data_IF_218728871656
#
_entry.id   IF_218728871656
#
_cell.length_a   1.000
_cell.length_b   1.000
_cell.length_c   1.000
_cell.angle_alpha   90.00
_cell.angle_beta   90.00
_cell.angle_gamma   90.00
#
_symmetry.space_group_name_H-M   'P 1'
#
loop_
_entity.id
_entity.type
_entity.pdbx_description
1 polymer ?
#
# COMPACT_ATOMS: atom_id res chain seq x y z
N UNK A 1 -5.00 -45.14 7.26
CA UNK A 1 -5.09 -43.66 7.00
C UNK A 1 -6.28 -43.31 7.91
N UNK A 2 -7.67 -44.20 8.02
CA UNK A 2 -8.64 -43.83 8.56
C UNK A 2 -8.71 -44.26 10.22
N UNK A 3 -8.17 -44.93 10.54
CA UNK A 3 -7.40 -45.84 12.22
C UNK A 3 -6.68 -44.21 12.88
N UNK A 4 -5.58 -44.20 11.81
CA UNK A 4 -4.55 -43.00 12.16
C UNK A 4 -5.35 -41.57 12.21
N UNK A 5 -6.50 -41.49 11.68
CA UNK A 5 -7.02 -39.76 11.91
C UNK A 5 -7.81 -39.78 12.84
N UNK A 6 -8.64 -41.32 12.93
CA UNK A 6 -9.10 -41.68 13.97
C UNK A 6 -8.66 -41.25 15.76
N UNK A 7 -7.59 -41.70 15.82
CA UNK A 7 -6.57 -41.70 17.09
C UNK A 7 -6.06 -40.29 17.16
N UNK A 8 -5.54 -39.92 16.12
CA UNK A 8 -4.74 -38.16 16.41
C UNK A 8 -6.04 -37.01 16.72
N UNK A 9 -7.25 -37.55 16.21
CA UNK A 9 -8.19 -36.76 16.68
C UNK A 9 -8.92 -36.99 18.22
N UNK A 10 -8.39 -38.11 18.72
CA UNK A 10 -9.06 -38.79 19.78
C UNK A 10 -7.93 -37.89 20.83
N UNK A 11 -6.71 -38.23 20.77
CA UNK A 11 -5.57 -37.88 21.18
C UNK A 11 -5.53 -36.48 21.40
N UNK A 12 -6.06 -35.27 20.29
CA UNK A 12 -6.15 -34.17 20.32
C UNK A 12 -7.54 -33.89 21.07
N UNK A 13 -8.56 -34.18 21.40
CA UNK A 13 -9.45 -34.04 22.18
C UNK A 13 -9.09 -34.73 23.86
N UNK A 14 -8.10 -35.16 23.59
CA UNK A 14 -8.14 -35.47 25.63
C UNK A 14 -8.82 -36.72 26.33
N UNK A 15 -8.08 -37.63 27.06
CA UNK A 15 -8.67 -38.04 27.66
C UNK A 15 -9.00 -37.49 29.55
N UNK A 16 -9.98 -37.96 29.85
CA UNK A 16 -10.39 -37.96 31.19
C UNK A 16 -9.77 -38.05 32.19
N UNK A 17 -8.37 -38.79 32.40
CA UNK A 17 -7.19 -39.33 33.22
C UNK A 17 -5.81 -38.26 33.60
N UNK A 18 -5.65 -37.09 32.40
CA UNK A 18 -4.89 -36.50 32.61
C UNK A 18 -5.23 -34.76 31.96
N UNK A 19 -5.62 -34.21 32.25
CA UNK A 19 -6.18 -32.92 32.08
C UNK A 19 -5.19 -31.44 31.64
N UNK A 20 -3.53 -31.88 31.73
CA UNK A 20 -2.51 -30.89 31.31
C UNK A 20 -2.45 -31.30 29.75
N UNK A 21 -2.70 -32.09 29.21
CA UNK A 21 -2.23 -32.37 27.89
C UNK A 21 -3.20 -31.39 26.67
N UNK A 22 -4.14 -31.55 26.93
CA UNK A 22 -4.99 -31.04 26.21
C UNK A 22 -4.92 -29.17 26.16
N UNK A 23 -4.34 -28.54 27.56
CA UNK A 23 -4.23 -27.77 28.29
C UNK A 23 -3.16 -27.47 27.29
N UNK A 24 -1.85 -27.80 27.00
CA UNK A 24 -0.51 -27.84 26.05
C UNK A 24 -1.00 -27.62 24.37
N UNK A 25 -1.62 -28.36 24.20
CA UNK A 25 -2.14 -28.50 22.96
C UNK A 25 -2.61 -27.17 22.25
N UNK A 26 -4.14 -26.79 23.48
CA UNK A 26 -4.85 -25.47 23.30
C UNK A 26 -4.02 -24.31 23.10
N UNK A 27 -3.03 -24.67 24.35
CA UNK A 27 -2.22 -23.18 24.44
C UNK A 27 -1.02 -23.08 23.11
N UNK A 28 -0.51 -23.96 22.24
CA UNK A 28 -0.40 -23.60 21.64
C UNK A 28 -1.25 -23.89 20.23
N UNK A 29 -2.55 -24.16 20.36
CA UNK A 29 -3.32 -23.94 19.03
C UNK A 29 -3.53 -22.29 19.15
N UNK A 30 -3.56 -21.65 20.45
CA UNK A 30 -3.88 -20.10 20.89
C UNK A 30 -2.91 -19.44 20.39
N UNK A 31 -1.44 -20.07 20.43
CA UNK A 31 -0.21 -18.91 19.98
C UNK A 31 -0.05 -18.81 18.67
N UNK A 32 -1.05 -20.67 17.88
CA UNK A 32 -1.08 -20.55 16.23
C UNK A 32 -2.16 -19.18 15.47
N UNK A 33 -3.08 -19.65 16.55
CA UNK A 33 -4.07 -18.47 15.95
C UNK A 33 -3.49 -16.76 16.49
N UNK A 34 -2.70 -16.36 17.31
CA UNK A 34 -2.47 -15.09 17.51
C UNK A 34 -1.33 -14.74 16.05
N UNK A 35 -0.52 -15.92 16.15
CA UNK A 35 0.57 -15.47 15.29
C UNK A 35 0.05 -15.39 13.40
N UNK A 36 -0.85 -16.21 13.28
CA UNK A 36 -1.28 -16.42 11.74
C UNK A 36 -2.48 -15.08 11.68
N UNK A 37 -3.27 -14.60 12.59
CA UNK A 37 -4.05 -13.33 12.54
C UNK A 37 -3.55 -12.03 12.47
N UNK A 38 -2.58 -12.23 13.49
CA UNK A 38 -1.01 -11.06 13.04
C UNK A 38 -0.58 -10.27 11.91
N UNK A 39 -0.40 -12.33 11.28
CA UNK A 39 0.40 -11.94 10.33
C UNK A 39 -0.19 -11.69 9.02
N UNK A 40 -1.74 -12.29 8.93
CA UNK A 40 -2.34 -11.28 7.90
C UNK A 40 -3.20 -10.26 8.03
N UNK A 41 -3.36 -9.64 9.51
CA UNK A 41 -3.88 -8.43 9.45
C UNK A 41 -2.91 -7.41 9.09
N UNK A 42 -1.96 -7.56 9.54
CA UNK A 42 -0.78 -6.68 9.67
C UNK A 42 -0.05 -6.33 7.57
N UNK A 43 -0.10 -8.00 6.67
CA UNK A 43 -0.64 -7.99 5.22
C UNK A 43 -1.46 -7.17 4.80
N UNK A 44 -2.56 -7.28 4.93
CA UNK A 44 -3.50 -6.54 4.97
C UNK A 44 -3.41 -5.14 5.46
N UNK A 45 -3.15 -4.37 6.24
CA UNK A 45 -2.62 -3.21 6.37
C UNK A 45 -1.86 -2.74 5.47
N UNK A 46 -0.14 -3.21 5.19
CA UNK A 46 0.57 -3.03 4.00
C UNK A 46 -0.13 -2.62 2.52
N UNK A 47 -1.05 -3.70 2.53
CA UNK A 47 -1.75 -4.38 0.71
C UNK A 47 -2.60 -2.65 0.62
N UNK A 48 -3.23 -2.33 2.10
CA UNK A 48 -4.05 -0.80 1.92
C UNK A 48 -3.42 -0.01 1.99
N UNK A 49 -2.23 0.44 2.33
CA UNK A 49 -1.52 1.52 2.74
C UNK A 49 -1.04 1.84 1.07
N UNK A 50 -0.40 0.66 0.94
CA UNK A 50 0.32 0.85 -0.61
C UNK A 50 -0.97 1.69 -1.63
N UNK A 51 -2.65 1.12 -1.81
CA UNK A 51 -3.03 1.11 -2.79
C UNK A 51 -3.48 2.41 -2.26
N UNK A 52 -3.98 2.73 -1.19
CA UNK A 52 -4.12 3.88 -0.62
C UNK A 52 -2.86 5.32 -1.12
N UNK A 53 -1.82 4.88 -1.49
CA UNK A 53 -1.22 5.87 -1.66
C UNK A 53 -1.23 5.74 -3.38
N UNK A 54 -1.16 4.58 -3.99
CA UNK A 54 -1.53 4.53 -5.26
C UNK A 54 -2.71 5.09 -5.82
N UNK A 55 -3.84 5.64 -5.10
CA UNK A 55 -4.48 5.94 -5.11
C UNK A 55 -4.55 7.20 -5.13
N UNK A 56 -3.82 7.69 -4.39
CA UNK A 56 -3.68 9.25 -3.94
C UNK A 56 -3.47 10.53 -5.52
N UNK A 57 -3.97 11.79 -5.43
CA UNK A 57 -3.14 12.37 -6.95
C UNK A 57 -2.55 12.49 -7.76
N UNK A 58 -1.75 11.11 -7.64
CA UNK A 58 -0.73 11.05 -8.89
C UNK A 58 -1.43 10.24 -10.17
N UNK A 59 -0.85 11.19 -11.02
CA UNK A 59 -1.22 10.85 -12.37
C UNK A 59 -0.92 8.69 -12.54
N UNK A 60 -1.36 8.33 -13.42
CA UNK A 60 -1.31 6.54 -13.55
C UNK A 60 -0.12 6.59 -14.68
N UNK A 61 0.37 7.30 -15.06
CA UNK A 61 1.52 7.25 -15.59
C UNK A 61 2.01 9.23 -15.70
N UNK A 62 2.81 9.55 -15.95
CA UNK A 62 3.98 10.63 -15.84
C UNK A 62 4.67 10.81 -17.41
N UNK A 63 4.64 11.77 -18.21
CA UNK A 63 5.87 11.52 -19.44
C UNK A 63 6.14 13.26 -19.16
N UNK A 64 7.33 12.99 -18.81
CA UNK A 64 8.53 14.42 -18.83
C UNK A 64 9.80 14.25 -19.75
N UNK A 65 10.36 15.39 -20.36
CA UNK A 65 11.39 15.69 -21.21
C UNK A 65 12.23 15.03 -20.53
N UNK A 66 13.43 14.00 -21.21
CA UNK A 66 15.08 14.09 -20.32
C UNK A 66 16.10 14.63 -20.90
N UNK A 67 15.92 15.82 -21.87
CA UNK A 67 16.60 16.49 -22.49
C UNK A 67 16.24 18.47 -22.47
N UNK A 68 15.12 18.33 -21.99
CA UNK A 68 14.42 19.99 -22.11
C UNK A 68 13.53 20.16 -20.78
N UNK A 69 13.57 21.72 -20.79
CA UNK A 69 13.05 21.44 -19.13
C UNK A 69 11.50 21.73 -19.89
N UNK A 70 10.90 21.89 -21.09
CA UNK A 70 9.55 22.01 -21.18
C UNK A 70 9.20 21.11 -22.29
N UNK A 71 8.03 20.22 -22.60
CA UNK A 71 7.61 19.76 -23.71
C UNK A 71 6.95 20.93 -24.44
N UNK A 72 6.58 20.50 -26.05
CA UNK A 72 6.32 21.28 -26.54
C UNK A 72 4.80 20.34 -26.73
N UNK A 73 3.59 21.20 -26.66
CA UNK A 73 2.53 20.08 -26.41
C UNK A 73 1.78 20.30 -27.55
N UNK A 74 2.14 20.89 -28.75
CA UNK A 74 1.61 21.19 -30.34
C UNK A 74 2.36 20.25 -30.79
N UNK A 75 3.33 20.21 -30.78
CA UNK A 75 4.64 18.92 -31.85
C UNK A 75 3.22 17.54 -32.02
N UNK A 76 3.72 17.20 -32.84
CA UNK A 76 2.89 15.80 -33.45
C UNK A 76 3.23 14.82 -32.70
N UNK A 77 4.28 14.84 -31.75
CA UNK A 77 4.60 13.54 -30.92
C UNK A 77 3.71 12.91 -30.00
N UNK A 78 2.65 13.75 -29.60
CA UNK A 78 1.48 13.58 -28.83
C UNK A 78 0.18 12.97 -29.35
N UNK A 79 -0.11 13.14 -30.62
CA UNK A 79 -1.18 12.64 -31.16
C UNK A 79 -1.58 10.78 -31.05
N UNK A 80 -0.15 10.59 -30.56
CA UNK A 80 -0.40 9.11 -30.07
C UNK A 80 -1.46 8.94 -29.27
N UNK A 81 -1.04 9.95 -27.91
CA UNK A 81 -2.24 9.23 -26.85
C UNK A 81 -3.43 9.71 -27.04
N UNK A 82 -4.17 10.38 -28.41
CA UNK A 82 -5.85 10.41 -28.65
C UNK A 82 -5.73 8.91 -29.38
N UNK A 83 -4.91 8.27 -29.92
CA UNK A 83 -5.04 6.57 -30.69
C UNK A 83 -4.63 5.79 -29.83
N UNK A 84 -4.56 6.00 -28.71
CA UNK A 84 -4.21 4.58 -28.11
C UNK A 84 -5.82 4.69 -26.99
N UNK A 85 -6.11 3.24 -27.04
CA UNK A 85 -7.47 3.11 -26.65
C UNK A 85 -7.56 2.59 -24.79
N UNK A 86 -6.40 2.26 -24.52
CA UNK A 86 -5.89 2.32 -23.29
C UNK A 86 -5.75 3.48 -22.32
N UNK A 87 -5.64 4.59 -22.73
CA UNK A 87 -5.54 5.90 -21.83
C UNK A 87 -7.53 6.31 -22.27
N UNK A 88 -7.52 6.81 -21.08
CA UNK A 88 -8.70 7.39 -20.75
C UNK A 88 -8.80 8.79 -20.92
N UNK A 89 -7.86 9.81 -20.49
CA UNK A 89 -7.53 11.08 -20.68
C UNK A 89 -6.31 11.17 -20.31
N UNK A 90 -5.16 12.51 -21.04
CA UNK A 90 -4.44 13.25 -21.01
C UNK A 90 -4.60 14.53 -20.37
N UNK A 91 -3.54 15.33 -19.55
CA UNK A 91 -3.43 16.65 -19.41
C UNK A 91 -2.02 17.29 -19.96
N UNK A 92 -1.97 17.84 -20.14
CA UNK A 92 -0.57 18.73 -20.23
C UNK A 92 -0.42 19.93 -18.83
N UNK A 93 0.15 19.80 -18.12
CA UNK A 93 0.85 20.27 -16.87
C UNK A 93 2.09 21.03 -16.91
N UNK A 94 2.40 22.22 -16.42
CA UNK A 94 3.20 22.72 -16.20
C UNK A 94 3.02 23.27 -14.64
N UNK A 95 4.72 22.39 -13.79
CA UNK A 95 5.10 22.59 -12.83
C UNK A 95 5.92 23.37 -12.48
N UNK A 96 5.40 23.76 -11.04
CA UNK A 96 6.84 24.98 -10.94
C UNK A 96 6.64 25.44 -9.33
N UNK A 97 7.50 25.45 -8.43
CA UNK A 97 7.55 25.21 -6.88
C UNK A 97 7.28 26.82 -7.01
N UNK A 98 6.75 28.04 -6.30
CA UNK A 98 6.58 29.14 -5.87
C UNK A 98 6.47 29.53 -4.60
N UNK A 99 6.55 30.67 -4.55
CA UNK A 99 6.79 31.34 -3.21
C UNK A 99 5.48 31.76 -2.86
N UNK A 100 4.52 31.83 -1.82
CA UNK A 100 2.84 31.85 -1.53
C UNK A 100 3.06 33.00 -0.40
N UNK A 101 2.53 34.13 -0.96
CA UNK A 101 2.61 35.10 0.26
C UNK A 101 1.25 35.28 0.83
N UNK A 102 0.63 35.46 2.00
CA UNK A 102 -0.07 36.24 2.48
C UNK A 102 0.46 37.57 3.53
N UNK A 103 -0.43 38.69 3.60
CA UNK A 103 0.20 39.32 4.78
C UNK A 103 1.14 39.07 6.21
N UNK A 104 1.04 37.60 6.35
CA UNK A 104 1.43 37.28 7.57
C UNK A 104 2.75 36.17 7.58
N UNK A 105 2.94 35.47 6.15
CA UNK A 105 3.24 34.22 6.78
C UNK A 105 3.79 34.32 5.19
N UNK A 106 4.49 33.39 4.22
CA UNK A 106 5.43 32.82 3.23
C UNK A 106 5.08 31.59 3.09
N UNK A 107 4.78 30.93 2.35
CA UNK A 107 4.97 29.14 2.36
C UNK A 107 5.29 29.38 0.95
N UNK A 108 6.11 28.05 0.70
CA UNK A 108 6.38 27.37 -0.48
C UNK A 108 6.14 26.12 -0.84
N UNK A 109 5.18 26.39 -2.48
CA UNK A 109 4.24 25.13 -2.81
C UNK A 109 4.35 25.49 -4.32
N UNK A 110 3.74 23.76 -4.79
CA UNK A 110 4.18 23.57 -5.87
C UNK A 110 2.42 24.38 -6.43
N UNK A 111 3.11 25.12 -7.57
CA UNK A 111 1.76 25.74 -8.89
C UNK A 111 1.86 24.85 -9.74
N UNK A 112 0.54 24.55 -10.07
CA UNK A 112 0.07 23.40 -10.94
C UNK A 112 -0.54 24.13 -12.26
N UNK A 113 -0.09 24.90 -13.51
CA UNK A 113 -0.93 25.19 -14.67
C UNK A 113 -1.64 23.86 -15.05
N UNK A 114 -2.76 24.11 -15.25
CA UNK A 114 -3.32 22.91 -15.47
C UNK A 114 -4.43 23.29 -16.75
N UNK A 115 -4.69 22.41 -17.93
CA UNK A 115 -5.83 22.65 -18.66
C UNK A 115 -7.54 22.15 -18.60
N UNK A 116 -8.15 22.38 -18.92
CA UNK A 116 -9.38 21.59 -19.41
C UNK A 116 -9.74 20.19 -19.03
N UNK A 117 -8.62 19.72 -19.65
CA UNK A 117 -8.65 17.97 -19.36
C UNK A 117 -8.44 17.28 -18.29
N UNK A 118 -7.50 17.52 -17.44
CA UNK A 118 -7.23 18.18 -15.72
C UNK A 118 -8.35 17.21 -15.04
N UNK A 119 -9.28 17.91 -15.32
CA UNK A 119 -10.68 17.25 -14.61
C UNK A 119 -11.11 15.83 -14.69
N UNK A 120 -10.58 15.55 -16.01
CA UNK A 120 -10.84 14.22 -16.31
C UNK A 120 -9.80 12.92 -15.48
N UNK A 121 -8.83 13.89 -15.20
CA UNK A 121 -7.94 12.88 -14.77
C UNK A 121 -7.89 12.69 -12.94
N UNK A 122 -8.56 14.19 -12.70
CA UNK A 122 -9.00 14.23 -11.04
C UNK A 122 -10.40 15.47 -10.49
N UNK A 123 -11.21 14.32 -10.99
CA UNK A 123 -12.69 15.21 -10.67
C UNK A 123 -13.32 15.37 -9.68
N UNK A 124 -12.42 15.60 -8.24
CA UNK A 124 -12.48 16.11 -7.23
C UNK A 124 -11.13 17.76 -7.53
N UNK A 125 -10.29 17.95 -8.53
CA UNK A 125 -9.63 19.24 -8.61
C UNK A 125 -10.47 20.39 -8.45
N UNK A 126 -11.99 20.20 -8.64
CA UNK A 126 -12.69 21.43 -9.13
C UNK A 126 -12.22 22.31 -9.75
N UNK A 127 -11.45 22.35 -11.36
CA UNK A 127 -10.82 22.69 -12.09
C UNK A 127 -11.65 23.48 -12.89
N UNK A 128 -12.81 23.19 -13.07
CA UNK A 128 -13.95 24.04 -13.74
C UNK A 128 -14.26 25.45 -14.08
N UNK A 129 -14.04 25.95 -12.21
CA UNK A 129 -14.20 27.17 -12.21
C UNK A 129 -12.76 28.22 -12.20
N UNK A 130 -11.75 27.52 -12.58
CA UNK A 130 -10.46 28.48 -13.00
C UNK A 130 -10.97 28.83 -14.94
N UNK A 131 -12.19 27.98 -15.66
CA UNK A 131 -11.94 28.38 -16.95
C UNK A 131 -13.21 29.24 -17.40
N UNK A 132 -14.47 29.03 -16.00
CA UNK A 132 -15.47 29.74 -16.23
C UNK A 132 -15.66 30.85 -14.93
N UNK A 133 -14.55 31.05 -14.42
CA UNK A 133 -14.42 32.12 -13.63
C UNK A 133 -14.10 33.50 -14.75
N UNK A 134 -14.99 34.78 -14.22
CA UNK A 134 -14.57 36.28 -14.95
C UNK A 134 -13.44 36.92 -14.22
N UNK A 135 -12.78 36.29 -13.60
CA UNK A 135 -11.86 36.78 -12.68
C UNK A 135 -10.54 36.62 -12.85
N UNK A 136 -9.38 37.56 -13.40
CA UNK A 136 -8.11 37.75 -13.57
C UNK A 136 -7.21 36.91 -12.17
N UNK A 137 -7.03 36.00 -13.02
CA UNK A 137 -5.64 35.00 -12.29
C UNK A 137 -7.13 34.00 -11.25
N UNK A 138 -7.36 33.06 -11.62
CA UNK A 138 -8.54 32.13 -10.85
C UNK A 138 -7.15 31.39 -10.17
N UNK A 139 -7.21 31.13 -8.88
CA UNK A 139 -6.57 29.86 -8.35
C UNK A 139 -7.79 29.07 -7.61
N UNK A 140 -7.09 27.27 -7.87
CA UNK A 140 -8.18 26.80 -7.07
C UNK A 140 -6.84 26.65 -5.76
N UNK A 141 -7.01 26.49 -4.70
CA UNK A 141 -5.86 25.92 -3.62
C UNK A 141 -6.25 24.43 -2.72
N UNK A 142 -5.58 23.83 -2.74
CA UNK A 142 -4.98 22.73 -1.98
C UNK A 142 -6.10 23.14 -0.02
N UNK A 143 -6.61 22.03 0.37
CA UNK A 143 -7.08 22.34 2.23
C UNK A 143 -5.71 22.10 2.43
N UNK A 144 -4.62 21.77 2.64
CA UNK A 144 -3.41 21.37 3.44
C UNK A 144 -2.92 22.90 2.83
N UNK A 145 -2.93 22.88 2.18
CA UNK A 145 -2.24 24.48 1.43
C UNK A 145 -2.66 25.69 2.12
N UNK A 146 -4.09 25.83 2.33
CA UNK A 146 -5.52 26.72 2.65
C UNK A 146 -4.65 26.97 4.07
N UNK A 147 -4.88 25.65 4.46
CA UNK A 147 -4.73 25.55 6.64
C UNK A 147 -3.45 26.16 7.00
N UNK A 148 -2.29 26.01 5.87
CA UNK A 148 -1.01 27.29 6.24
C UNK A 148 -0.78 28.32 5.90
N UNK A 149 -1.58 28.86 4.94
CA UNK A 149 -1.45 30.07 4.12
C UNK A 149 -2.05 30.83 5.24
N UNK A 150 -3.49 30.55 6.08
CA UNK A 150 -4.74 30.51 6.57
C UNK A 150 -5.82 30.96 6.00
N UNK A 151 -7.08 30.47 6.50
CA UNK A 151 -8.20 30.77 5.89
C UNK A 151 -8.34 32.06 5.59
N UNK A 152 -8.25 33.17 5.98
CA UNK A 152 -8.15 34.30 5.63
C UNK A 152 -7.88 34.56 4.33
N UNK A 153 -7.09 33.88 3.39
CA UNK A 153 -6.75 34.47 1.81
C UNK A 153 -7.93 33.60 1.26
N UNK A 154 -9.01 33.35 1.42
CA UNK A 154 -9.76 32.50 0.79
C UNK A 154 -11.08 33.75 0.51
N UNK A 155 -11.21 34.54 1.64
CA UNK A 155 -12.11 35.40 1.78
C UNK A 155 -11.28 36.96 1.27
N UNK A 156 -9.99 37.40 1.51
CA UNK A 156 -9.59 38.34 1.42
C UNK A 156 -9.65 38.94 0.14
N UNK A 157 -10.34 40.27 -0.08
CA UNK A 157 -10.39 41.04 -1.32
C UNK A 157 -8.77 41.75 -1.75
N UNK A 158 -8.19 41.42 -0.99
CA UNK A 158 -6.43 41.63 -1.32
C UNK A 158 -5.76 39.95 -2.17
N UNK A 159 -6.29 38.55 -2.39
CA UNK A 159 -6.10 37.34 -2.69
C UNK A 159 -4.92 37.44 -2.22
N UNK A 160 -4.27 35.89 -3.04
CA UNK A 160 -2.65 35.25 -2.65
C UNK A 160 -1.74 35.68 -4.04
N UNK A 161 -0.53 36.21 -3.11
CA UNK A 161 0.62 37.10 -3.18
C UNK A 161 1.64 35.46 -4.09
N UNK A 162 1.93 35.31 -5.42
CA UNK A 162 2.44 34.45 -5.95
C UNK A 162 3.76 34.76 -6.75
N UNK A 163 4.73 34.58 -5.70
CA UNK A 163 6.42 34.92 -5.93
C UNK A 163 7.63 34.35 -6.87
N UNK A 164 7.81 34.61 -7.58
CA UNK A 164 8.92 33.70 -8.08
C UNK A 164 10.07 34.20 -8.46
N UNK A 165 11.26 34.16 -8.42
CA UNK A 165 12.60 34.68 -8.55
C UNK A 165 13.02 35.42 -10.28
N UNK A 166 12.95 36.75 -10.44
CA UNK A 166 13.56 36.58 -11.72
C UNK A 166 14.67 35.78 -12.50
N UNK A 167 14.58 35.92 -13.42
CA UNK A 167 15.94 35.08 -14.35
C UNK A 167 16.88 35.55 -14.33
N UNK A 168 17.00 37.24 -14.46
CA UNK A 168 17.94 38.33 -14.57
C UNK A 168 18.35 38.76 -13.09
N UNK A 169 19.53 38.67 -12.91
CA UNK A 169 19.41 39.75 -11.04
C UNK A 169 18.99 40.61 -11.20
N UNK A 170 18.45 41.40 -10.59
CA UNK A 170 17.57 42.36 -10.46
C UNK A 170 18.79 43.81 -10.17
N UNK A 171 19.11 44.47 -10.45
CA UNK A 171 19.54 46.15 -10.10
C UNK A 171 19.37 46.13 -8.65
N UNK A 172 20.25 46.58 -8.03
CA UNK A 172 19.80 47.26 -6.89
C UNK A 172 18.70 47.84 -6.14
N UNK A 173 18.05 48.34 -7.27
CA UNK A 173 17.03 49.28 -6.80
C UNK A 173 15.36 48.23 -7.55
N UNK A 174 15.50 47.17 -8.44
CA UNK A 174 14.44 46.47 -8.62
C UNK A 174 13.76 45.40 -7.42
N UNK A 175 12.95 45.00 -7.60
CA UNK A 175 12.23 43.63 -6.41
C UNK A 175 12.81 42.47 -7.23
N UNK A 176 13.56 41.90 -5.88
CA UNK A 176 14.06 40.41 -7.13
C UNK A 176 12.92 39.39 -7.34
N UNK A 177 11.67 39.35 -6.99
CA UNK A 177 10.74 38.97 -7.66
C UNK A 177 9.37 39.32 -8.53
N UNK A 178 9.18 38.38 -9.56
CA UNK A 178 8.17 38.87 -10.20
C UNK A 178 6.82 38.51 -9.26
N UNK A 179 5.68 38.94 -8.98
CA UNK A 179 4.27 38.92 -8.31
C UNK A 179 3.25 38.93 -9.05
N UNK A 180 2.33 37.70 -8.78
CA UNK A 180 1.12 37.15 -9.30
C UNK A 180 0.60 37.25 -8.43
N UNK A 181 -1.11 38.30 -8.20
CA UNK A 181 -2.14 38.34 -7.78
C UNK A 181 -3.14 37.01 -8.07
N UNK A 182 -3.43 36.01 -7.01
CA UNK A 182 -4.27 34.64 -7.43
C UNK A 182 -5.35 35.24 -6.33
N UNK A 183 -6.36 34.68 -7.22
CA UNK A 183 -7.88 34.95 -6.36
C UNK A 183 -8.54 33.48 -6.62
N UNK A 184 -8.53 33.49 -4.86
CA UNK A 184 -8.90 31.94 -4.63
C UNK A 184 -10.41 31.87 -4.77
N UNK A 185 -10.53 31.05 -6.12
CA UNK A 185 -12.07 30.59 -6.17
C UNK A 185 -12.85 29.45 -5.97
N UNK A 186 -11.70 28.49 -5.86
CA UNK A 186 -12.30 27.50 -5.05
C UNK A 186 -11.18 26.19 -4.08
N UNK A 187 -11.33 25.17 -2.95
CA UNK A 187 -10.70 24.26 -2.32
C UNK A 187 -10.77 23.29 -2.76
N UNK A 188 -9.29 22.29 -2.81
CA UNK A 188 -9.60 21.11 -3.66
C UNK A 188 -9.04 19.56 -2.66
N UNK A 189 -9.98 19.40 -2.18
CA UNK A 189 -9.01 17.95 -1.50
C UNK A 189 -9.01 16.63 -2.24
N UNK A 190 -7.95 16.02 -2.12
CA UNK A 190 -7.78 14.82 -2.64
C UNK A 190 -7.50 13.49 -1.38
N UNK A 191 -7.38 14.04 -0.65
CA UNK A 191 -7.39 13.15 0.51
C UNK A 191 -6.24 12.53 0.73
N UNK A 192 -5.12 13.30 0.65
CA UNK A 192 -3.36 13.38 0.56
C UNK A 192 -2.78 14.60 0.99
N UNK A 193 -1.88 14.26 2.18
CA UNK A 193 -1.40 15.77 2.39
C UNK A 193 -0.40 16.19 1.90
N UNK A 194 0.39 15.49 0.82
CA UNK A 194 1.08 15.92 -0.09
C UNK A 194 0.50 16.87 -0.88
N UNK A 195 -0.23 16.30 -1.66
CA UNK A 195 -1.08 17.07 -2.55
C UNK A 195 -1.96 17.87 -2.42
N UNK A 196 -2.56 17.76 -1.40
CA UNK A 196 -3.88 18.92 -0.88
C UNK A 196 -2.72 20.33 -0.74
N UNK A 197 -1.14 20.38 -0.55
CA UNK A 197 -0.58 21.62 -0.45
C UNK A 197 0.12 21.86 -1.51
N UNK A 198 -0.64 21.97 -3.07
CA UNK A 198 -0.41 22.54 -4.47
C UNK A 198 -1.80 23.37 -4.31
N UNK A 199 -1.20 24.23 -5.67
CA UNK A 199 -1.97 25.10 -6.40
C UNK A 199 -2.22 25.25 -7.50
N UNK A 200 -3.71 25.45 -7.86
CA UNK A 200 -4.07 25.13 -9.54
C UNK A 200 -4.24 26.35 -9.85
N UNK A 201 -3.74 26.89 -11.12
CA UNK A 201 -4.02 27.55 -12.37
C UNK A 201 -4.11 27.63 -13.53
N UNK A 202 -4.67 28.10 -14.41
CA UNK A 202 -5.16 27.94 -15.62
C UNK A 202 -3.49 27.64 -16.57
N UNK A 203 -3.21 26.73 -17.04
CA UNK A 203 -1.98 26.86 -17.93
C UNK A 203 -1.44 27.86 -18.64
N UNK A 204 -1.99 28.47 -19.40
CA UNK A 204 -2.36 29.48 -19.96
C UNK A 204 -1.56 30.86 -18.88
N UNK A 205 -2.47 31.01 -17.92
CA UNK A 205 -1.44 31.78 -17.20
C UNK A 205 -0.53 31.79 -16.59
N UNK A 206 -0.25 30.20 -16.25
CA UNK A 206 1.45 29.98 -15.64
C UNK A 206 2.60 30.31 -16.34
N UNK A 207 1.97 29.76 -17.75
CA UNK A 207 2.89 29.75 -19.08
C UNK A 207 2.68 31.41 -19.01
N UNK A 208 2.28 32.58 -19.31
CA UNK A 208 2.17 33.61 -19.20
C UNK A 208 3.22 34.42 -18.12
N UNK A 209 2.68 34.26 -17.06
CA UNK A 209 3.66 34.67 -15.46
C UNK A 209 5.18 34.25 -15.51
N UNK A 210 5.18 32.95 -16.17
CA UNK A 210 6.70 32.56 -15.95
C UNK A 210 7.01 33.31 -17.59
N UNK A 211 6.46 33.74 -17.83
CA UNK A 211 7.37 34.59 -19.36
C UNK A 211 7.70 33.67 -20.12
N UNK A 212 6.81 31.95 -20.18
CA UNK A 212 7.21 30.91 -21.16
C UNK A 212 6.12 31.13 -22.24
N UNK A 213 6.00 30.37 -23.90
CA UNK A 213 5.27 30.60 -24.72
C UNK A 213 4.41 29.32 -23.61
N UNK A 214 2.72 29.64 -24.40
CA UNK A 214 1.98 29.21 -24.40
C UNK A 214 1.42 27.98 -24.52
N UNK A 215 2.47 27.00 -25.56
CA UNK A 215 2.84 26.15 -26.21
C UNK A 215 3.57 25.13 -25.04
N UNK A 216 4.07 25.62 -24.04
CA UNK A 216 5.10 24.83 -23.06
C UNK A 216 4.30 24.14 -22.07
N UNK A 217 4.64 23.01 -21.68
CA UNK A 217 4.62 22.24 -20.41
C UNK A 217 5.47 21.57 -19.97
N UNK A 218 5.37 21.15 -18.53
CA UNK A 218 6.98 20.55 -18.11
C UNK A 218 6.27 18.93 -18.06
N UNK A 219 5.58 18.31 -17.93
CA UNK A 219 4.78 16.78 -17.72
C UNK A 219 3.52 17.12 -18.30
N UNK A 220 3.11 15.89 -19.04
CA UNK A 220 2.00 15.28 -19.40
C UNK A 220 1.51 14.48 -18.33
N UNK A 221 0.50 14.58 -17.58
CA UNK A 221 -0.39 13.53 -16.89
C UNK A 221 -1.59 12.72 -17.43
N UNK A 222 -1.65 11.15 -17.41
CA UNK A 222 -2.37 10.59 -17.86
C UNK A 222 -3.02 9.07 -17.17
N UNK A 223 -4.06 9.06 -17.28
CA UNK A 223 -5.34 8.28 -16.64
C UNK A 223 -5.77 7.23 -17.69
N UNK A 224 -5.73 6.11 -16.88
CA UNK A 224 -5.60 4.84 -17.80
C UNK A 224 -6.94 4.07 -17.62
N UNK A 225 -7.92 3.46 -18.70
CA UNK A 225 -8.64 2.45 -18.39
C UNK A 225 -8.66 1.60 -17.21
N UNK A 226 -9.43 1.46 -16.30
CA UNK A 226 -9.57 0.55 -15.69
C UNK A 226 -9.25 -1.12 -16.42
N UNK A 227 -8.35 -1.82 -15.39
CA UNK A 227 -7.81 -3.32 -15.98
C UNK A 227 -6.81 -3.33 -17.50
N UNK A 228 -6.36 -1.61 -17.35
CA UNK A 228 -4.91 -1.46 -18.47
C UNK A 228 -4.06 -2.07 -17.46
N UNK A 229 -2.65 -2.54 -18.02
CA UNK A 229 -1.46 -2.87 -17.58
C UNK A 229 -0.37 -1.63 -17.83
N UNK A 230 -0.34 -0.81 -16.54
CA UNK A 230 0.64 0.33 -16.08
C UNK A 230 1.74 0.53 -17.54
N UNK A 231 2.18 -0.95 -16.32
CA UNK A 231 3.99 -1.67 -17.72
C UNK A 231 3.97 -1.99 -18.89
N UNK A 232 2.80 -2.08 -19.21
CA UNK A 232 2.67 -2.43 -21.06
C UNK A 232 2.33 -1.37 -21.24
N UNK A 233 1.69 -0.36 -21.29
CA UNK A 233 1.50 0.80 -21.96
C UNK A 233 2.14 1.88 -21.67
N UNK A 234 3.58 2.19 -20.66
CA UNK A 234 4.40 2.52 -20.37
C UNK A 234 5.39 2.12 -21.53
N UNK A 235 5.55 0.68 -21.96
CA UNK A 235 6.43 0.20 -22.60
C UNK A 235 6.15 0.71 -24.12
N UNK A 236 5.09 0.46 -24.26
CA UNK A 236 4.25 1.07 -25.74
C UNK A 236 4.88 2.16 -25.61
N UNK A 237 4.11 3.38 -24.89
CA UNK A 237 4.77 4.78 -24.57
C UNK A 237 6.39 5.28 -25.25
N UNK A 238 7.18 4.07 -24.71
CA UNK A 238 8.52 4.58 -24.35
C UNK A 238 9.16 4.10 -25.97
N UNK A 239 8.36 3.35 -26.31
CA UNK A 239 8.87 3.16 -27.70
C UNK A 239 8.19 4.09 -28.55
N UNK A 240 6.83 4.90 -28.81
CA UNK A 240 6.62 5.59 -29.72
C UNK A 240 6.84 6.84 -29.75
N UNK A 241 7.26 7.42 -28.29
CA UNK A 241 7.84 8.89 -27.89
C UNK A 241 9.22 8.80 -28.53
N UNK A 242 10.10 7.36 -28.23
CA UNK A 242 11.25 7.87 -28.47
C UNK A 242 11.79 8.17 -27.52
N UNK A 243 13.45 8.34 -27.21
CA UNK A 243 14.57 8.01 -26.20
C UNK A 243 14.32 9.67 -25.84
N UNK A 244 13.62 10.68 -26.56
CA UNK A 244 13.14 12.03 -25.78
C UNK A 244 12.84 12.25 -24.62
N UNK A 245 11.72 11.40 -24.54
CA UNK A 245 10.63 10.94 -23.37
C UNK A 245 10.88 10.21 -22.35
N UNK A 246 10.79 10.45 -20.76
CA UNK A 246 10.66 9.57 -19.63
C UNK A 246 9.02 9.15 -19.36
N UNK A 247 8.47 8.17 -19.53
CA UNK A 247 7.35 7.85 -18.72
C UNK A 247 7.97 7.21 -17.54
N UNK A 248 7.29 7.78 -16.28
CA UNK A 248 6.87 6.96 -14.99
C UNK A 248 5.67 6.68 -14.79
N UNK A 249 5.87 5.66 -14.36
CA UNK A 249 4.58 4.97 -13.32
C UNK A 249 4.40 6.06 -12.03
N UNK A 250 3.37 5.58 -11.18
CA UNK A 250 3.29 5.85 -10.15
C UNK A 250 4.17 5.57 -8.68
N UNK A 251 4.85 4.77 -9.02
CA UNK A 251 5.91 4.17 -8.55
C UNK A 251 7.45 4.93 -8.50
N UNK A 252 7.44 5.35 -9.80
CA UNK A 252 8.55 5.97 -10.15
C UNK A 252 8.33 7.20 -10.06
N UNK A 253 7.04 7.77 -10.05
CA UNK A 253 7.01 9.38 -9.39
C UNK A 253 7.42 10.03 -8.40
N UNK A 254 7.16 9.11 -7.27
CA UNK A 254 7.69 9.15 -6.08
C UNK A 254 8.65 7.76 -5.53
N UNK A 255 9.80 8.24 -5.96
CA UNK A 255 10.71 6.57 -5.63
C UNK A 255 11.31 6.67 -3.80
N UNK A 256 11.36 7.68 -3.69
CA UNK A 256 11.51 7.82 -2.07
C UNK A 256 10.48 7.05 -0.93
N UNK A 257 9.45 7.40 -1.05
CA UNK A 257 8.03 6.91 -0.48
C UNK A 257 7.70 5.34 -0.80
N UNK A 258 8.08 5.41 -2.26
CA UNK A 258 7.56 3.30 -1.75
C UNK A 258 9.06 2.81 -1.75
N UNK A 259 9.99 3.12 -1.75
CA UNK A 259 11.26 2.67 -1.06
C UNK A 259 10.93 2.69 0.07
N UNK A 260 10.42 3.45 1.12
CA UNK A 260 10.27 3.29 2.20
C UNK A 260 9.22 2.42 2.74
N UNK A 261 8.20 2.73 1.69
CA UNK A 261 6.94 1.30 2.41
C UNK A 261 7.83 0.06 1.97
N UNK A 262 8.70 -0.41 0.95
CA UNK A 262 8.89 -1.74 0.64
C UNK A 262 9.42 -2.16 1.40
N UNK A 263 10.39 -1.13 2.18
CA UNK A 263 11.73 -1.77 2.94
C UNK A 263 10.68 -1.46 4.38
N UNK A 264 9.95 -0.83 4.61
CA UNK A 264 9.12 -1.29 6.10
C UNK A 264 8.28 -2.40 5.52
N UNK A 265 7.66 -2.87 4.67
CA UNK A 265 6.96 -4.12 4.64
C UNK A 265 8.12 -5.41 4.47
N UNK A 266 9.40 -5.32 4.22
CA UNK A 266 10.48 -6.22 4.40
C UNK A 266 10.47 -6.43 5.82
N UNK A 267 10.96 -5.27 6.63
CA UNK A 267 11.19 -5.54 8.16
C UNK A 267 10.34 -6.29 8.77
N UNK A 268 8.96 -5.55 8.75
CA UNK A 268 7.81 -6.21 9.37
C UNK A 268 7.31 -7.64 9.13
N UNK A 269 7.35 -8.08 7.55
CA UNK A 269 7.63 -9.41 7.23
C UNK A 269 8.28 -10.41 7.63
N UNK A 270 9.79 -9.96 7.69
CA UNK A 270 10.72 -10.77 8.84
C UNK A 270 10.73 -10.60 10.06
N UNK A 271 10.17 -9.85 11.24
CA UNK A 271 9.61 -9.84 12.17
C UNK A 271 8.48 -10.68 12.34
N UNK A 272 7.78 -10.43 11.72
CA UNK A 272 6.28 -11.76 11.92
C UNK A 272 6.52 -13.16 11.29
N UNK A 273 7.72 -13.49 10.67
CA UNK A 273 8.46 -14.83 10.19
C UNK A 273 8.81 -15.10 11.86
N UNK A 274 9.56 -14.97 12.70
CA UNK A 274 9.95 -14.97 13.78
C UNK A 274 8.97 -15.11 14.83
N UNK A 275 8.00 -14.40 14.61
CA UNK A 275 6.80 -14.87 15.61
C UNK A 275 6.04 -16.47 14.94
N UNK A 276 6.04 -16.81 13.88
CA UNK A 276 5.38 -18.15 13.07
C UNK A 276 6.58 -18.44 13.44
N UNK A 277 7.71 -18.40 13.46
CA UNK A 277 8.94 -19.72 13.81
C UNK A 277 8.46 -19.79 15.31
N UNK A 278 8.51 -19.09 16.03
CA UNK A 278 8.64 -19.20 17.31
C UNK A 278 7.19 -20.38 17.35
N UNK A 279 5.97 -19.92 17.03
CA UNK A 279 4.82 -20.43 17.62
C UNK A 279 4.52 -21.88 17.18
N UNK A 280 5.41 -22.34 15.83
CA UNK A 280 6.41 -23.32 15.45
C UNK A 280 6.46 -24.48 16.23
N UNK A 281 7.74 -23.73 17.02
CA UNK A 281 8.08 -24.58 18.26
C UNK A 281 7.18 -24.45 19.47
N UNK A 282 6.36 -23.88 19.31
CA UNK A 282 5.32 -24.72 20.66
C UNK A 282 4.43 -25.75 20.32
N UNK A 283 4.41 -25.73 18.68
CA UNK A 283 3.99 -27.13 18.69
C UNK A 283 4.22 -28.02 18.20
N UNK A 284 5.50 -27.56 17.79
CA UNK A 284 6.85 -28.97 17.96
C UNK A 284 6.54 -29.48 19.40
N UNK A 285 6.71 -28.40 20.64
CA UNK A 285 7.08 -29.21 22.08
C UNK A 285 6.12 -29.64 22.20
N UNK A 286 4.72 -29.39 21.95
CA UNK A 286 3.39 -29.92 22.09
C UNK A 286 2.99 -31.37 21.23
N UNK A 287 3.48 -31.47 20.14
CA UNK A 287 3.53 -33.00 19.73
C UNK A 287 4.56 -33.59 20.51
N UNK A 288 6.19 -33.32 21.11
CA UNK A 288 6.79 -33.73 21.82
C UNK A 288 5.97 -34.63 23.20
N UNK A 289 5.54 -33.53 23.77
CA UNK A 289 5.11 -34.02 24.95
C UNK A 289 4.06 -34.86 24.91
N UNK A 290 2.68 -34.75 24.12
CA UNK A 290 2.30 -35.58 23.94
C UNK A 290 2.79 -37.45 23.96
N UNK A 291 3.60 -36.81 22.72
CA UNK A 291 4.69 -38.30 22.84
C UNK A 291 4.78 -38.66 23.70
N UNK A 292 5.24 -37.68 24.65
CA UNK A 292 6.13 -38.81 26.33
C UNK A 292 5.06 -39.26 26.80
N UNK A 293 3.84 -38.63 27.15
CA UNK A 293 2.92 -38.98 27.73
C UNK A 293 2.13 -40.29 27.26
N UNK A 294 2.03 -40.37 26.50
CA UNK A 294 1.34 -41.70 25.64
C UNK A 294 2.27 -42.73 25.43
N UNK A 295 3.35 -42.50 25.81
CA UNK A 295 4.68 -43.62 25.83
C UNK A 295 3.97 -45.35 26.00
N UNK A 296 3.06 -45.12 27.12
CA UNK A 296 2.78 -46.60 27.38
C UNK A 296 1.35 -47.44 26.33
N UNK A 297 0.56 -46.01 25.65
CA UNK A 297 -0.09 -46.46 24.57
C UNK A 297 0.27 -46.56 23.36
N UNK A 298 1.61 -45.98 23.09
CA UNK A 298 2.48 -46.34 22.12
C UNK A 298 2.98 -47.59 22.12
N UNK A 299 3.71 -48.04 23.26
CA UNK A 299 3.92 -49.63 23.48
C UNK A 299 2.97 -50.74 23.42
N UNK A 300 1.83 -50.48 23.76
CA UNK A 300 0.48 -51.22 23.62
C UNK A 300 0.25 -51.64 22.50
N UNK A 301 -0.05 -50.38 22.06
CA UNK A 301 -0.11 -50.52 20.40
C UNK A 301 0.78 -51.13 19.23
N UNK A 302 2.19 -51.00 19.49
CA UNK A 302 3.52 -52.40 19.01
C UNK A 302 3.33 -53.30 19.65
N UNK A 303 2.99 -53.78 20.39
CA UNK A 303 2.87 -55.51 20.86
C UNK A 303 1.47 -55.60 20.28
N UNK A 304 0.19 -54.81 19.57
CA UNK A 304 -0.65 -55.45 19.10
C UNK A 304 -0.25 -55.16 17.53
N UNK A 305 0.80 -54.77 17.12
CA UNK A 305 1.40 -55.21 15.55
C UNK A 305 1.63 -53.91 15.19
N UNK A 306 1.00 -52.77 15.30
CA UNK A 306 1.12 -51.61 14.84
C UNK A 306 2.42 -51.41 14.31
N UNK A 307 2.57 -50.93 12.99
CA UNK A 307 3.74 -50.45 12.09
C UNK A 307 4.49 -49.27 12.88
N UNK A 308 5.67 -48.68 13.15
CA UNK A 308 6.52 -47.59 13.11
C UNK A 308 6.39 -46.38 12.81
N UNK A 309 5.27 -46.77 11.10
CA UNK A 309 5.28 -45.81 10.26
C UNK A 309 3.89 -45.02 10.37
N UNK A 310 2.87 -46.09 10.92
CA UNK A 310 1.78 -45.38 11.54
C UNK A 310 1.77 -44.54 12.70
N UNK A 311 2.14 -45.33 13.60
CA UNK A 311 2.46 -44.30 14.54
C UNK A 311 3.15 -43.12 14.67
N UNK A 312 3.98 -42.93 13.53
CA UNK A 312 4.67 -41.19 13.23
C UNK A 312 3.17 -40.63 12.86
N UNK A 313 2.85 -41.18 11.76
CA UNK A 313 1.63 -40.73 10.99
C UNK A 313 0.58 -40.00 12.18
N UNK A 314 0.40 -41.27 13.30
CA UNK A 314 -0.48 -40.14 14.17
C UNK A 314 -0.42 -39.08 14.60
N UNK A 315 1.34 -38.94 15.32
CA UNK A 315 1.78 -37.51 15.74
C UNK A 315 1.89 -36.58 14.64
N UNK A 316 1.94 -36.60 13.85
CA UNK A 316 2.28 -36.08 12.31
C UNK A 316 0.57 -35.54 12.03
N UNK A 317 -0.21 -36.11 11.88
CA UNK A 317 -1.49 -35.83 11.70
C UNK A 317 -1.87 -35.06 13.08
N UNK A 318 -1.85 -35.38 14.29
CA UNK A 318 -2.13 -34.49 15.56
C UNK A 318 -1.09 -33.25 15.38
N UNK A 319 -0.09 -32.88 14.86
CA UNK A 319 0.65 -31.45 14.82
C UNK A 319 0.08 -30.71 13.71
N UNK A 320 -0.09 -31.33 12.97
CA UNK A 320 -0.74 -30.87 11.71
C UNK A 320 -2.31 -30.03 11.95
N UNK A 321 -3.30 -30.88 12.50
CA UNK A 321 -4.30 -30.64 13.22
C UNK A 321 -4.28 -29.45 14.18
N UNK A 322 -3.08 -29.51 14.74
CA UNK A 322 -2.96 -27.93 16.10
C UNK A 322 -2.76 -26.72 14.90
N UNK A 323 -1.59 -27.09 14.34
CA UNK A 323 -1.05 -26.04 13.46
C UNK A 323 -1.94 -25.57 12.51
N UNK A 324 -2.67 -26.48 11.62
CA UNK A 324 -3.74 -25.46 10.78
C UNK A 324 -4.65 -25.33 11.14
N UNK A 325 -4.99 -25.72 12.00
CA UNK A 325 -6.62 -25.60 13.07
C UNK A 325 -6.51 -24.71 13.61
N UNK A 326 -5.29 -23.96 14.65
CA UNK A 326 -5.12 -23.08 14.68
C UNK A 326 -4.86 -22.01 13.42
N UNK A 327 -3.74 -21.99 12.76
CA UNK A 327 -4.30 -21.48 11.62
C UNK A 327 -5.46 -21.13 10.70
N UNK A 328 -6.49 -21.86 10.59
CA UNK A 328 -7.64 -21.55 9.55
C UNK A 328 -8.32 -20.39 10.74
N UNK A 329 -8.45 -20.71 11.90
CA UNK A 329 -9.24 -20.09 13.24
C UNK A 329 -8.76 -18.39 13.13
N UNK A 330 -7.05 -18.56 13.28
CA UNK A 330 -6.56 -16.88 12.93
C UNK A 330 -6.87 -16.55 11.96
N UNK A 331 -6.77 -16.96 10.49
CA UNK A 331 -7.51 -16.50 9.69
C UNK A 331 -8.42 -16.07 9.10
N UNK A 332 -9.22 -16.55 9.53
CA UNK A 332 -11.03 -16.22 9.88
C UNK A 332 -10.92 -15.43 10.83
N UNK A 333 -10.80 -15.04 11.64
CA UNK A 333 -10.68 -13.91 12.51
C UNK A 333 -10.17 -12.85 11.86
N UNK A 334 -8.90 -12.79 11.62
CA UNK A 334 -8.24 -11.49 10.75
C UNK A 334 -9.25 -11.38 10.00
N UNK A 335 -9.27 -12.03 8.85
CA UNK A 335 -10.14 -11.66 7.64
C UNK A 335 -11.68 -10.93 7.97
N UNK A 336 -12.16 -11.85 8.98
CA UNK A 336 -13.37 -11.09 9.67
C UNK A 336 -13.20 -9.58 9.89
N UNK A 337 -12.08 -9.71 10.82
CA UNK A 337 -11.82 -7.83 11.24
C UNK A 337 -11.56 -6.93 10.03
N UNK A 338 -10.37 -7.47 8.99
CA UNK A 338 -10.16 -6.98 8.28
C UNK A 338 -12.16 -6.44 7.21
N UNK A 339 -12.90 -7.49 7.08
CA UNK A 339 -14.01 -6.89 6.52
C UNK A 339 -14.59 -6.16 7.10
N UNK A 340 -14.89 -5.82 8.39
CA UNK A 340 -15.73 -5.46 9.77
C UNK A 340 -14.78 -3.80 9.09
N UNK A 341 -13.49 -3.90 9.55
CA UNK A 341 -12.74 -2.26 9.07
C UNK A 341 -13.39 -1.41 7.54
N UNK A 342 -13.26 -2.84 6.85
CA UNK A 342 -13.64 -1.84 5.44
C UNK A 342 -15.39 -1.90 5.18
N UNK A 343 -15.97 -2.49 5.82
CA UNK A 343 -17.29 -1.90 6.07
C UNK A 343 -17.54 -0.66 6.78
N UNK A 344 -17.19 -0.71 8.05
CA UNK A 344 -17.88 -0.03 8.93
C UNK A 344 -16.71 1.27 9.69
N UNK A 345 -15.46 1.01 8.78
CA UNK A 345 -14.38 2.48 8.86
C UNK A 345 -14.40 2.21 10.82
N UNK A 346 -13.87 1.53 11.32
CA UNK A 346 -13.64 1.81 12.89
C UNK A 346 -12.71 2.31 13.08
N UNK A 347 -11.41 2.29 12.74
CA UNK A 347 -10.33 3.04 12.95
C UNK A 347 -9.56 3.52 12.18
N UNK A 348 -9.60 4.86 12.62
CA UNK A 348 -8.69 5.88 11.96
C UNK A 348 -7.79 6.16 12.16
N UNK A 349 -7.06 6.98 11.29
CA UNK A 349 -5.51 7.37 11.00
C UNK A 349 -5.23 8.88 12.23
N UNK A 350 -4.59 8.45 13.41
CA UNK A 350 -4.39 9.43 14.15
C UNK A 350 -4.22 11.16 13.85
N UNK A 351 -5.09 11.97 14.03
CA UNK A 351 -4.97 13.21 13.63
C UNK A 351 -5.94 13.76 12.41
N UNK A 352 -6.38 12.50 11.39
CA UNK A 352 -7.14 12.60 10.15
C UNK A 352 -8.43 12.27 10.38
N UNK A 353 -9.26 12.90 9.52
CA UNK A 353 -10.72 11.64 9.78
C UNK A 353 -10.75 10.91 8.26
N UNK A 354 -9.80 10.48 7.84
CA UNK A 354 -9.30 8.82 7.09
C UNK A 354 -9.51 7.74 7.67
N UNK A 355 -9.97 7.00 7.04
CA UNK A 355 -10.08 5.67 7.62
C UNK A 355 -9.06 4.85 7.13
N UNK A 356 -8.46 4.33 8.43
CA UNK A 356 -7.54 3.31 7.98
C UNK A 356 -7.53 2.11 6.75
N UNK A 357 -6.85 2.35 5.95
CA UNK A 357 -6.55 1.58 4.23
C UNK A 357 -6.15 0.48 4.79
N UNK A 358 -6.98 -0.80 4.43
CA UNK A 358 -6.72 -2.23 4.64
C UNK A 358 -7.42 -2.91 2.97
N UNK A 359 -6.62 -3.21 2.60
CA UNK A 359 -7.06 -4.40 1.11
C UNK A 359 -6.41 -5.18 1.46
N UNK A 360 -7.43 -6.40 0.77
CA UNK A 360 -7.15 -8.25 0.56
C UNK A 360 -6.66 -8.10 -0.80
N UNK A 361 -5.42 -8.71 -0.82
CA UNK A 361 -4.95 -9.05 -2.22
C UNK A 361 -4.90 -10.54 -1.97
N UNK A 362 -5.00 -10.89 -3.38
CA UNK A 362 -4.95 -12.92 -2.95
C UNK A 362 -3.63 -13.29 -3.08
N UNK A 363 -2.35 -12.49 -3.88
CA UNK A 363 -0.68 -13.06 -3.10
C UNK A 363 -0.67 -12.81 -1.88
N UNK A 364 -1.07 -11.88 -1.29
CA UNK A 364 -1.05 -12.12 0.10
C UNK A 364 -1.52 -13.09 1.22
N UNK A 365 -2.78 -13.55 0.62
CA UNK A 365 -3.49 -14.73 1.44
C UNK A 365 -2.28 -15.81 0.89
N UNK A 366 -1.82 -16.30 -0.62
CA UNK A 366 -1.00 -16.86 -0.84
C UNK A 366 -0.09 -17.37 -0.29
N UNK A 367 0.39 -16.48 0.27
CA UNK A 367 2.29 -16.05 1.02
C UNK A 367 1.87 -16.76 2.33
N UNK A 368 0.69 -16.52 2.66
CA UNK A 368 0.18 -16.77 4.36
C UNK A 368 0.19 -18.34 4.14
N UNK A 369 -0.70 -18.92 3.75
CA UNK A 369 -1.50 -20.17 3.49
C UNK A 369 0.18 -21.28 3.14
N UNK A 370 1.10 -20.67 2.17
CA UNK A 370 1.92 -21.32 2.05
C UNK A 370 3.33 -21.33 3.05
N UNK A 371 3.53 -20.18 3.76
CA UNK A 371 4.56 -20.12 5.12
C UNK A 371 3.77 -21.00 6.07
N UNK A 372 2.74 -21.26 6.22
CA UNK A 372 2.04 -21.88 7.49
C UNK A 372 2.00 -23.18 7.11
N UNK A 373 1.68 -23.82 6.07
CA UNK A 373 1.51 -24.97 5.59
C UNK A 373 3.10 -25.63 5.30
N UNK A 374 3.56 -24.78 4.59
CA UNK A 374 5.14 -25.01 4.60
C UNK A 374 5.89 -25.73 5.95
N UNK A 375 5.43 -24.56 6.89
CA UNK A 375 6.28 -24.98 8.36
C UNK A 375 5.38 -25.90 9.08
N UNK A 376 4.08 -25.15 8.78
CA UNK A 376 3.18 -26.60 9.69
C UNK A 376 3.56 -27.98 9.31
N UNK A 377 3.94 -28.89 8.01
CA UNK A 377 4.48 -29.82 7.42
C UNK A 377 6.02 -30.08 8.17
N UNK A 378 6.93 -29.26 8.03
CA UNK A 378 8.10 -29.45 8.38
C UNK A 378 8.14 -30.07 9.66
N UNK A 379 7.97 -29.38 10.72
CA UNK A 379 7.89 -29.15 12.07
C UNK A 379 6.81 -30.38 12.67
N UNK A 380 5.81 -30.55 12.19
CA UNK A 380 5.07 -31.74 12.43
C UNK A 380 5.90 -33.14 11.91
N UNK A 381 6.46 -33.33 10.73
CA UNK A 381 7.62 -34.31 10.58
C UNK A 381 8.22 -34.29 11.55
N UNK A 382 9.02 -33.14 11.53
CA UNK A 382 10.65 -33.64 12.99
C UNK A 382 10.12 -33.75 13.87
N UNK A 383 8.87 -33.09 14.55
CA UNK A 383 8.00 -33.44 15.80
C UNK A 383 7.58 -35.75 16.25
N UNK A 384 7.05 -35.35 15.08
CA UNK A 384 6.79 -37.58 14.99
C UNK A 384 7.87 -38.02 14.79
N UNK A 385 8.85 -37.44 14.55
CA UNK A 385 10.27 -39.24 14.55
C UNK A 385 10.89 -39.24 15.89
N UNK A 386 10.22 -37.89 16.91
CA UNK A 386 10.97 -38.49 18.22
C UNK A 386 10.24 -39.99 18.36
N UNK A 387 9.04 -40.11 18.13
CA UNK A 387 8.71 -41.32 18.03
C UNK A 387 9.60 -42.69 18.89
N UNK A 388 10.42 -42.56 17.54
CA UNK A 388 11.04 -43.57 16.78
C UNK A 388 11.93 -43.57 18.24
N UNK A 389 12.71 -42.43 18.76
CA UNK A 389 13.91 -43.04 19.62
C UNK A 389 13.13 -43.73 21.10
N UNK A 390 11.99 -43.35 21.25
CA UNK A 390 10.90 -44.43 22.33
C UNK A 390 10.83 -45.97 21.80
N UNK A 391 10.64 -46.24 20.35
CA UNK A 391 10.40 -47.55 19.70
C UNK A 391 12.07 -47.78 20.57
N UNK A 392 12.93 -47.25 19.97
CA UNK A 392 14.27 -47.89 20.01
C UNK A 392 14.82 -48.00 21.76
N UNK A 393 14.07 -47.30 22.49
CA UNK A 393 14.52 -47.13 24.21
C UNK A 393 13.91 -48.70 24.73
N UNK A 394 12.99 -49.46 23.80
CA UNK A 394 12.06 -50.32 24.33
C UNK A 394 12.42 -51.62 24.10
N UNK A 395 13.59 -51.96 23.36
CA UNK A 395 14.51 -53.50 23.12
C UNK A 395 15.50 -53.08 24.41
#
# INVERSE_FOLDING_TARGET
MLFERFIAFRIYKGTKKNPALPIISVFASIVMIVAVFSFFLILCVFDGLREFVSSSSSPDLLIESKKERFIDYTSNDFGVLENMPEIQAFSFVFSQEMALSNKNQTVFSNVLGVDKSFEKIFPNANTYKLFDSNIISPVVIGAGLLSRVGSESYRSAEGLSLLVPKANPPTALEFPFKRLRGEVVDVFQFGDSADDNALLMSLEDVCSFMGVEKRFSTSVYLKLKNGSSRSLVKKNLEKQLGDGYSVKTKEQQNPALYKMLKTEKVIVVFILSLVVIISIFNVFSSVVLTVFDKKESIKTLKMLGSENSSLRNIFFLQGIGVSLGGGLVGFVLSFLLVLVQKKFKLVFIPETSIPYPVAIELYSILILFAVVGFVSIVCSKIASKTVNLFILNSN
#
